data_IF_097590085551
#
_entry.id   IF_097590085551
#
_cell.length_a   1.000
_cell.length_b   1.000
_cell.length_c   1.000
_cell.angle_alpha   90.00
_cell.angle_beta   90.00
_cell.angle_gamma   90.00
#
_symmetry.space_group_name_H-M   'P 1'
#
loop_
_entity.id
_entity.type
_entity.pdbx_description
1 polymer ?
#
# COMPACT_ATOMS: atom_id res chain seq x y z
N UNK A 1 -17.78 6.89 14.13
CA UNK A 1 -17.17 7.94 13.36
C UNK A 1 -16.24 7.68 14.11
N UNK A 2 -15.06 7.88 15.13
CA UNK A 2 -14.31 7.82 16.05
C UNK A 2 -13.39 6.03 15.53
N UNK A 3 -14.22 5.19 15.61
CA UNK A 3 -14.21 3.80 15.67
C UNK A 3 -13.47 3.65 13.77
N UNK A 4 -14.11 4.06 12.85
CA UNK A 4 -14.17 4.18 11.37
C UNK A 4 -12.58 5.15 11.11
N UNK A 5 -12.73 6.27 11.86
CA UNK A 5 -11.15 7.07 12.22
C UNK A 5 -10.03 6.07 11.89
N UNK A 6 -10.16 5.73 13.38
CA UNK A 6 -9.04 4.86 13.89
C UNK A 6 -8.86 3.36 12.70
N UNK A 7 -9.75 2.46 12.42
CA UNK A 7 -9.70 1.20 11.30
C UNK A 7 -8.78 1.86 9.97
N UNK A 8 -9.49 2.94 9.70
CA UNK A 8 -8.89 3.71 8.40
C UNK A 8 -7.24 4.30 8.65
N UNK A 9 -7.39 4.44 9.84
CA UNK A 9 -5.82 5.16 10.14
C UNK A 9 -4.85 3.56 10.47
N UNK A 10 -5.44 2.62 10.85
CA UNK A 10 -4.64 1.35 11.07
C UNK A 10 -4.54 0.81 10.02
N UNK A 11 -5.27 0.90 8.94
CA UNK A 11 -5.52 0.28 7.49
C UNK A 11 -4.31 1.35 6.75
N UNK A 12 -4.17 2.39 7.16
CA UNK A 12 -3.27 3.50 6.04
C UNK A 12 -1.57 3.24 6.76
N UNK A 13 -1.62 2.78 8.06
CA UNK A 13 -0.37 2.23 8.56
C UNK A 13 0.04 0.87 8.01
N UNK A 14 -0.54 0.36 8.23
CA UNK A 14 -0.76 -0.96 6.98
C UNK A 14 -0.21 -1.11 5.88
N UNK A 15 -0.83 -0.54 5.46
CA UNK A 15 -0.72 -0.50 3.78
C UNK A 15 0.64 0.72 3.68
N UNK A 16 1.30 1.48 3.93
CA UNK A 16 2.03 1.95 3.89
C UNK A 16 3.11 1.15 4.35
N UNK A 17 3.06 0.50 5.57
CA UNK A 17 3.91 -0.59 5.38
C UNK A 17 4.22 -1.79 4.52
N UNK A 18 3.17 -2.43 3.89
CA UNK A 18 3.03 -3.28 2.83
C UNK A 18 4.00 -2.58 1.56
N UNK A 19 3.65 -1.70 1.10
CA UNK A 19 3.69 -0.87 -0.13
C UNK A 19 5.52 -0.73 0.10
N UNK A 20 5.86 -0.15 1.39
CA UNK A 20 7.14 -0.14 1.04
C UNK A 20 8.13 -0.72 1.15
N UNK A 21 7.76 -2.42 1.88
CA UNK A 21 8.51 -3.53 1.54
C UNK A 21 8.14 -3.82 0.32
N UNK A 22 7.26 -3.91 -0.18
CA UNK A 22 7.29 -4.14 -1.55
C UNK A 22 8.15 -3.67 -2.34
N UNK A 23 8.45 -2.24 -1.95
CA UNK A 23 9.06 -1.87 -2.94
C UNK A 23 10.44 -1.56 -2.82
N UNK A 24 10.91 -1.56 -1.47
CA UNK A 24 12.00 -2.31 -1.09
C UNK A 24 12.98 -3.64 -1.63
N UNK A 25 11.69 -4.75 -1.53
CA UNK A 25 11.79 -5.90 -2.10
C UNK A 25 12.36 -6.05 -3.67
N UNK A 26 11.86 -4.71 -4.54
CA UNK A 26 11.79 -4.84 -5.46
C UNK A 26 13.27 -4.17 -6.10
N UNK A 27 13.32 -2.52 -5.31
CA UNK A 27 14.99 -1.88 -5.63
C UNK A 27 15.98 -2.89 -5.02
N UNK A 28 16.11 -3.83 -3.82
CA UNK A 28 16.56 -4.60 -3.63
C UNK A 28 17.16 -5.76 -4.74
N UNK A 29 16.27 -6.18 -5.57
CA UNK A 29 16.21 -7.18 -6.59
C UNK A 29 15.83 -8.29 -5.99
N UNK A 30 15.34 -8.58 -4.73
CA UNK A 30 14.77 -9.32 -4.17
C UNK A 30 13.12 -10.11 -4.66
N UNK A 31 12.52 -8.86 -5.88
CA UNK A 31 11.18 -9.32 -5.87
C UNK A 31 11.64 -8.97 -7.82
N UNK A 32 11.36 -9.18 -8.67
CA UNK A 32 11.99 -8.99 -10.09
C UNK A 32 10.53 -8.86 -10.57
N UNK A 33 10.27 -7.24 -11.13
CA UNK A 33 8.63 -7.12 -11.50
C UNK A 33 8.52 -8.13 -12.75
N UNK A 34 9.22 -8.99 -13.71
CA UNK A 34 8.84 -9.64 -14.70
C UNK A 34 8.56 -11.18 -13.73
N UNK A 35 8.70 -11.22 -12.92
CA UNK A 35 8.36 -12.81 -12.28
C UNK A 35 7.15 -12.87 -11.46
N UNK A 36 6.67 -11.03 -11.11
CA UNK A 36 5.38 -10.69 -10.38
C UNK A 36 3.99 -11.22 -10.87
N UNK A 37 3.35 -12.09 -10.57
CA UNK A 37 1.92 -12.01 -11.57
C UNK A 37 1.13 -10.83 -11.36
N UNK A 38 0.71 -10.61 -12.72
CA UNK A 38 -0.29 -9.30 -13.05
C UNK A 38 -1.21 -9.12 -11.88
N UNK A 39 -1.80 -9.99 -11.45
CA UNK A 39 -2.79 -10.08 -9.96
C UNK A 39 -1.77 -9.12 -8.91
N UNK A 40 -0.81 -9.92 -8.74
CA UNK A 40 -0.01 -8.78 -7.42
C UNK A 40 0.42 -7.62 -7.84
N UNK A 41 0.82 -7.31 -8.77
CA UNK A 41 1.04 -5.85 -9.20
C UNK A 41 -0.32 -4.89 -9.01
N UNK A 42 -1.22 -5.29 -9.49
CA UNK A 42 -2.61 -4.84 -10.24
C UNK A 42 -2.74 -4.51 -8.45
N UNK A 43 -3.09 -5.72 -8.05
CA UNK A 43 -3.33 -5.64 -6.08
C UNK A 43 -2.35 -4.51 -5.45
N UNK A 44 -0.79 -4.61 -5.94
CA UNK A 44 -0.19 -3.37 -5.27
C UNK A 44 -0.18 -2.22 -5.69
N UNK A 45 -0.89 -2.04 -7.11
CA UNK A 45 -1.08 -0.55 -7.62
C UNK A 45 -2.77 -0.14 -6.78
N UNK A 46 -3.94 -1.00 -6.47
CA UNK A 46 -4.60 -0.95 -5.86
C UNK A 46 -4.33 -0.25 -4.15
N UNK A 47 -3.80 -0.77 -3.89
CA UNK A 47 -3.12 -1.09 -2.06
C UNK A 47 -2.43 0.87 -2.29
N UNK A 48 -1.70 1.15 -3.10
CA UNK A 48 -1.00 2.76 -3.47
C UNK A 48 -2.03 3.59 -3.84
N UNK A 49 -3.09 3.15 -4.29
CA UNK A 49 -4.19 3.81 -4.71
C UNK A 49 -5.37 4.28 -3.52
N UNK A 50 -5.52 3.22 -2.80
CA UNK A 50 -6.06 3.73 -1.49
C UNK A 50 -5.47 4.17 -0.41
N UNK A 51 -4.01 4.16 -0.62
CA UNK A 51 -3.25 5.30 0.75
C UNK A 51 -3.29 6.31 -0.02
N UNK A 52 -3.16 6.65 -1.32
CA UNK A 52 -3.43 8.31 -1.64
C UNK A 52 -4.95 8.95 -1.29
N UNK A 53 -5.51 8.12 -1.64
CA UNK A 53 -7.30 8.32 -1.10
C UNK A 53 -7.61 8.85 0.33
N UNK A 54 -6.74 7.72 1.53
CA UNK A 54 -7.13 8.13 2.85
C UNK A 54 -5.90 9.31 3.03
N UNK A 55 -4.92 9.53 2.35
CA UNK A 55 -3.81 10.75 2.65
C UNK A 55 -4.82 12.14 2.24
N UNK A 56 -5.70 11.71 1.45
CA UNK A 56 -6.55 12.86 0.84
C UNK A 56 -7.81 13.29 1.93
N UNK A 57 -7.84 12.95 2.00
CA UNK A 57 -9.61 12.30 3.41
C UNK A 57 -9.11 12.84 4.24
N UNK A 58 -7.77 12.97 4.93
CA UNK A 58 -7.10 13.02 6.52
C UNK A 58 -6.39 13.76 6.42
N UNK A 59 -5.42 14.64 4.99
CA UNK A 59 -4.55 16.01 4.81
C UNK A 59 -3.44 15.49 5.81
N UNK A 60 -2.78 14.31 5.17
CA UNK A 60 -1.69 14.13 5.57
C UNK A 60 -0.58 14.05 4.42
#
# INVERSE_FOLDING_TARGET
>A
MFETIRQEMSELVMLVRRTTEWDAAVAHGIVKLEEVSPAALAAHQAQTARIVALQEKYGI
#
